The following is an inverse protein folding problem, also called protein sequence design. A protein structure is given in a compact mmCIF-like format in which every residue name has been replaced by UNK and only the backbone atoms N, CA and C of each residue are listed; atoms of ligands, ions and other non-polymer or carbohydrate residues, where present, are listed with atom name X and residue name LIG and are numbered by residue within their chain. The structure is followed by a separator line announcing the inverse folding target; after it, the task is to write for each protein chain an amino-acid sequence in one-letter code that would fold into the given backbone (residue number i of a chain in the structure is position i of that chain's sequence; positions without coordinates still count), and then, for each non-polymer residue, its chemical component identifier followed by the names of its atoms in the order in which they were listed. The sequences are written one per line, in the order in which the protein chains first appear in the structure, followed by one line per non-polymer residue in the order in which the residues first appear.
data_IF_143168559602
#
_entry.id   IF_143168559602
#
_cell.length_a   1.000
_cell.length_b   1.000
_cell.length_c   1.000
_cell.angle_alpha   90.00
_cell.angle_beta   90.00
_cell.angle_gamma   90.00
#
_symmetry.space_group_name_H-M   'P 1'
#
loop_
_entity.id
_entity.type
_entity.pdbx_description
1 polymer ?
#
# COMPACT_ATOMS: atom_id res chain seq x y z
N UNK A 1 -12.51 4.93 4.67
CA UNK A 1 -11.36 3.75 5.20
C UNK A 1 -10.24 4.43 4.02
N UNK A 2 -9.24 5.50 4.40
CA UNK A 2 -8.00 6.02 3.79
C UNK A 2 -6.41 5.10 3.99
N UNK A 3 -5.35 5.06 2.94
CA UNK A 3 -4.36 4.47 3.42
C UNK A 3 -3.17 5.24 4.00
N UNK A 4 -3.10 5.17 4.89
CA UNK A 4 -1.79 5.88 5.70
C UNK A 4 -0.87 6.09 4.71
N UNK A 5 -1.01 7.30 3.59
CA UNK A 5 0.63 7.16 2.81
C UNK A 5 1.53 7.63 3.05
N UNK A 6 1.72 8.68 4.28
CA UNK A 6 3.05 8.61 4.65
C UNK A 6 3.89 7.08 5.40
N UNK A 7 3.03 6.37 6.02
CA UNK A 7 3.81 4.97 6.26
C UNK A 7 4.42 4.18 5.23
N UNK A 8 3.20 4.30 4.54
CA UNK A 8 3.56 3.35 3.27
C UNK A 8 4.90 3.98 2.12
N UNK A 9 5.04 5.26 2.00
CA UNK A 9 6.10 5.84 1.38
C UNK A 9 7.02 6.09 2.33
N UNK A 10 6.89 5.66 3.24
CA UNK A 10 8.49 5.37 4.64
C UNK A 10 9.22 4.22 4.56
N UNK A 11 8.20 3.46 4.41
CA UNK A 11 8.58 1.48 4.21
C UNK A 11 8.92 1.27 3.19
N UNK A 12 8.25 2.00 2.25
CA UNK A 12 9.02 1.72 0.36
C UNK A 12 10.11 2.44 0.62
N UNK A 13 10.39 3.57 1.00
CA UNK A 13 11.77 4.28 1.47
C UNK A 13 12.79 3.15 1.74
N UNK A 14 12.42 2.68 3.11
CA UNK A 14 13.41 2.10 3.52
C UNK A 14 13.76 0.64 3.03
N UNK A 15 13.03 0.14 2.07
CA UNK A 15 12.95 -1.16 1.01
C UNK A 15 14.04 -0.48 0.05
N UNK A 16 14.16 0.24 -0.08
CA UNK A 16 14.36 1.03 -1.68
C UNK A 16 13.26 0.64 -2.95
N UNK A 17 12.08 0.51 -2.40
CA UNK A 17 10.91 0.24 -3.43
C UNK A 17 10.50 1.82 -4.01
N UNK A 18 9.39 1.62 -5.06
CA UNK A 18 8.74 2.77 -5.41
C UNK A 18 7.58 2.24 -5.73
N UNK A 19 6.11 3.06 -5.90
CA UNK A 19 4.74 2.62 -5.70
C UNK A 19 4.81 1.88 -6.97
N UNK A 20 5.49 1.25 -7.72
CA UNK A 20 5.24 0.52 -9.22
C UNK A 20 5.85 -1.01 -8.92
N UNK A 21 7.30 -0.88 -7.77
CA UNK A 21 7.51 -2.09 -6.95
C UNK A 21 6.52 -2.68 -6.41
N UNK A 22 5.59 -1.72 -5.32
CA UNK A 22 4.80 -2.14 -4.77
C UNK A 22 3.51 -2.99 -5.32
N UNK A 23 3.07 -2.02 -6.55
CA UNK A 23 2.01 -3.27 -6.79
C UNK A 23 2.68 -4.39 -7.79
N UNK A 24 3.67 -4.16 -8.44
CA UNK A 24 4.36 -5.71 -9.10
C UNK A 24 4.10 -6.45 -7.76
N UNK A 25 4.95 -6.09 -6.85
CA UNK A 25 4.88 -7.21 -5.59
C UNK A 25 3.55 -7.60 -4.86
N UNK A 26 2.50 -7.15 -4.86
CA UNK A 26 1.23 -7.59 -4.92
C UNK A 26 -0.01 -7.47 -5.99
N UNK A 27 1.03 -8.13 -7.05
CA UNK A 27 0.29 -8.75 -8.35
C UNK A 27 -0.73 -7.94 -8.99
N UNK A 28 -0.51 -6.15 -8.84
CA UNK A 28 -1.90 -5.35 -9.57
C UNK A 28 -1.26 -4.67 -10.55
N UNK A 29 -1.79 -3.81 -11.25
CA UNK A 29 -1.60 -2.81 -11.67
C UNK A 29 -1.38 -1.54 -11.17
N UNK A 30 0.23 -0.97 -11.27
CA UNK A 30 0.22 0.57 -10.66
C UNK A 30 -0.59 1.52 -10.66
N UNK A 31 -1.80 1.88 -11.56
CA UNK A 31 -2.01 2.80 -12.11
C UNK A 31 -3.50 2.30 -11.16
N UNK A 32 -4.09 1.47 -10.75
CA UNK A 32 -4.54 1.22 -9.39
C UNK A 32 -4.59 1.56 -8.40
N UNK A 33 -3.15 1.62 -7.98
CA UNK A 33 -2.55 2.08 -6.65
C UNK A 33 -2.77 3.13 -6.06
N UNK A 34 -2.48 4.16 -6.90
CA UNK A 34 -2.23 5.49 -6.99
C UNK A 34 -2.80 6.06 -6.89
N UNK A 35 -4.41 6.16 -7.19
CA UNK A 35 -6.25 6.59 -6.46
C UNK A 35 -6.08 5.77 -5.49
N UNK A 36 -5.91 5.19 -4.87
CA UNK A 36 -6.52 4.17 -3.10
C UNK A 36 -5.25 4.84 -2.13
N UNK A 37 -3.63 5.23 -2.70
CA UNK A 37 -3.00 5.87 -1.75
C UNK A 37 -3.08 7.54 -1.86
N UNK A 38 -4.45 7.91 -3.05
CA UNK A 38 -4.37 9.76 -2.89
C UNK A 38 -5.69 9.26 -2.02
N UNK A 39 -6.12 8.11 -1.24
CA UNK A 39 -7.95 8.25 -1.00
C UNK A 39 -8.66 8.51 -2.31
N UNK A 40 -8.78 8.60 -3.41
CA UNK A 40 -9.68 7.79 -3.91
C UNK A 40 -9.44 6.40 -4.18
N UNK A 41 -10.74 5.46 -4.55
CA UNK A 41 -11.48 4.02 -4.81
C UNK A 41 -10.96 3.62 -2.87
N UNK A 42 -11.69 3.81 -2.23
CA UNK A 42 -11.31 2.48 -1.03
C UNK A 42 -10.55 1.43 -1.43
N UNK A 43 -9.48 0.84 -1.01
CA UNK A 43 -9.35 0.08 -0.91
C UNK A 43 -9.97 -1.03 0.10
N UNK A 44 -9.96 -2.00 -0.62
CA UNK A 44 -10.54 -3.77 -0.07
C UNK A 44 -9.68 -3.81 1.24
N UNK A 45 -9.96 -4.65 1.99
CA UNK A 45 -9.40 -5.17 2.63
C UNK A 45 -8.12 -6.28 2.15
N UNK A 46 -8.49 -7.03 1.84
CA UNK A 46 -7.72 -7.55 1.22
C UNK A 46 -6.54 -7.26 0.22
N UNK A 47 -6.67 -5.87 -0.29
CA UNK A 47 -5.55 -5.08 -0.75
C UNK A 47 -4.58 -4.71 0.39
N UNK A 48 -5.25 -4.20 1.22
CA UNK A 48 -4.68 -3.68 2.50
C UNK A 48 -3.64 -4.99 3.31
N UNK A 49 -4.46 -6.25 3.30
CA UNK A 49 -4.14 -7.20 3.92
C UNK A 49 -2.19 -7.54 2.95
N UNK A 50 -2.45 -7.74 1.44
CA UNK A 50 -1.29 -7.60 0.27
C UNK A 50 -0.40 -6.60 0.57
N UNK A 51 -0.75 -5.14 0.64
CA UNK A 51 0.20 -3.80 0.92
C UNK A 51 0.78 -4.58 2.19
N UNK A 52 0.23 -4.73 3.02
CA UNK A 52 0.87 -5.11 4.77
C UNK A 52 1.84 -6.45 3.99
N UNK A 53 1.21 -7.28 3.44
CA UNK A 53 2.27 -8.29 3.63
C UNK A 53 3.42 -7.99 3.08
N UNK A 54 3.37 -7.15 1.94
CA UNK A 54 4.42 -6.54 0.91
C UNK A 54 5.29 -5.68 1.61
N UNK A 55 4.65 -4.85 2.68
CA UNK A 55 5.64 -4.13 3.15
C UNK A 55 6.42 -4.75 4.55
N UNK A 56 5.84 -5.81 4.61
CA UNK A 56 6.27 -6.82 6.09
C UNK A 56 5.92 -6.08 7.49
N UNK A 57 4.59 -5.46 7.36
CA UNK A 57 3.97 -4.57 8.13
C UNK A 57 2.93 -6.13 9.05
N UNK A 58 3.32 -6.44 10.11
CA UNK A 58 2.21 -7.40 10.87
C UNK A 58 0.71 -7.07 10.82
N UNK A 59 0.25 -5.90 10.79
CA UNK A 59 -0.86 -5.43 10.81
C UNK A 59 -1.57 -4.72 9.98
N UNK A 60 -2.30 -4.85 8.76
CA UNK A 60 -2.89 -4.04 7.74
C UNK A 60 -3.83 -2.54 8.41
N UNK A 61 -4.24 -2.97 9.69
CA UNK A 61 -4.52 -1.84 10.47
C UNK A 61 -3.96 -0.64 10.66
N UNK A 62 -2.75 -0.71 10.70
CA UNK A 62 -1.25 0.17 10.76
C UNK A 62 -1.62 1.15 9.36
N UNK A 63 -1.60 0.56 8.67
CA UNK A 63 -2.05 1.16 7.09
C UNK A 63 -3.31 1.96 6.71
N UNK A 64 -3.90 2.32 7.83
CA UNK A 64 -5.32 2.76 7.98
C UNK A 64 -5.60 4.19 8.26
N UNK A 65 -5.83 4.98 7.93
CA UNK A 65 -6.69 6.26 8.70
C UNK A 65 -8.35 6.85 8.59
#
# INVERSE_FOLDING_TARGET
MKLNTEKITARLKEMRWNVSDLAREIGVNPQSIYPKLRGHNSPTLSTIDKIAAALKIDNGKDLIE
#
